data_IF_237623562891
#
_entry.id   IF_237623562891
#
_cell.length_a   1.000
_cell.length_b   1.000
_cell.length_c   1.000
_cell.angle_alpha   90.00
_cell.angle_beta   90.00
_cell.angle_gamma   90.00
#
_symmetry.space_group_name_H-M   'P 1'
#
loop_
_entity.id
_entity.type
_entity.pdbx_description
1 polymer ?
#
# COMPACT_ATOMS: atom_id res chain seq x y z
N UNK A 1 5.54 9.38 -30.60
CA UNK A 1 6.84 9.05 -29.82
C UNK A 1 6.25 9.35 -28.15
N UNK A 2 5.49 8.75 -27.60
CA UNK A 2 5.11 8.53 -26.29
C UNK A 2 5.74 7.29 -25.17
N UNK A 3 7.21 8.20 -24.71
CA UNK A 3 8.09 7.43 -24.13
C UNK A 3 7.56 7.36 -22.57
N UNK A 4 7.15 6.86 -21.81
CA UNK A 4 7.54 6.58 -20.07
C UNK A 4 7.27 7.93 -19.87
N UNK A 5 5.66 7.86 -19.21
CA UNK A 5 5.57 8.68 -17.56
C UNK A 5 5.12 8.54 -16.30
N UNK A 6 4.77 7.12 -16.53
CA UNK A 6 3.71 6.25 -15.31
C UNK A 6 5.16 5.53 -15.09
N UNK A 7 6.25 5.90 -15.61
CA UNK A 7 8.08 5.05 -14.57
C UNK A 7 8.10 6.11 -13.46
N UNK A 8 7.50 7.65 -13.65
CA UNK A 8 7.85 8.72 -12.55
C UNK A 8 6.92 8.84 -11.76
N UNK A 9 6.24 8.18 -11.35
CA UNK A 9 4.85 8.34 -10.33
C UNK A 9 5.55 7.82 -9.20
N UNK A 10 6.52 6.65 -9.32
CA UNK A 10 7.09 6.53 -8.47
C UNK A 10 8.73 6.91 -7.93
N UNK A 11 9.01 8.09 -7.50
CA UNK A 11 9.90 8.36 -7.14
C UNK A 11 10.19 9.42 -6.05
N UNK A 12 11.08 8.82 -4.74
CA UNK A 12 11.02 9.34 -3.93
C UNK A 12 12.25 10.61 -3.64
N UNK A 13 11.58 11.88 -3.23
CA UNK A 13 12.57 12.91 -3.59
C UNK A 13 13.40 12.70 -2.25
N UNK A 14 15.00 12.81 -3.10
CA UNK A 14 15.91 12.75 -1.83
C UNK A 14 16.20 14.19 -1.68
N UNK A 15 15.53 14.71 -0.22
CA UNK A 15 15.94 16.24 0.22
C UNK A 15 17.64 15.80 0.94
N UNK A 16 17.97 16.67 0.27
CA UNK A 16 19.48 16.86 0.29
C UNK A 16 19.63 17.40 1.97
N UNK A 17 20.30 16.40 2.23
CA UNK A 17 21.18 16.63 3.56
C UNK A 17 22.36 17.67 3.86
N UNK A 18 21.61 18.57 4.51
CA UNK A 18 22.42 19.94 4.88
C UNK A 18 22.95 19.53 6.62
N UNK A 19 24.21 19.55 6.32
CA UNK A 19 24.89 19.61 7.89
C UNK A 19 26.02 18.67 8.10
N UNK A 20 26.95 18.77 8.49
CA UNK A 20 28.09 17.73 9.49
C UNK A 20 29.53 17.78 9.36
N UNK A 21 30.18 18.85 9.22
CA UNK A 21 31.92 18.38 9.14
C UNK A 21 31.88 17.71 10.70
N UNK A 22 32.91 17.11 10.38
CA UNK A 22 34.15 16.67 11.77
C UNK A 22 34.47 16.02 12.26
N UNK A 23 35.63 15.05 12.19
CA UNK A 23 36.41 14.37 13.32
C UNK A 23 36.26 13.41 13.59
N UNK A 24 36.58 12.42 13.25
CA UNK A 24 37.68 11.06 13.73
C UNK A 24 37.74 11.07 15.20
N UNK A 25 37.81 10.13 15.74
CA UNK A 25 38.90 9.24 16.43
C UNK A 25 38.20 7.40 16.85
N UNK A 26 38.80 6.41 16.42
CA UNK A 26 39.93 5.69 17.65
C UNK A 26 39.93 4.80 18.15
N UNK A 27 40.67 4.11 17.96
CA UNK A 27 40.64 2.36 18.90
C UNK A 27 40.38 0.98 18.36
N UNK A 28 41.59 0.50 18.50
CA UNK A 28 41.44 -0.48 18.12
C UNK A 28 40.66 -1.78 19.41
N UNK A 29 40.76 -2.56 19.09
CA UNK A 29 41.51 -3.89 19.87
C UNK A 29 40.46 -5.20 19.89
N UNK A 30 41.83 -5.99 19.38
CA UNK A 30 41.49 -7.73 19.59
C UNK A 30 41.77 -8.23 20.51
N UNK A 31 40.88 -9.58 21.00
CA UNK A 31 41.74 -10.77 21.23
C UNK A 31 40.96 -11.37 22.54
N UNK A 32 40.77 -12.90 22.15
CA UNK A 32 41.27 -14.30 22.31
C UNK A 32 40.13 -14.77 23.71
N UNK A 33 39.34 -15.84 23.56
CA UNK A 33 39.75 -16.87 23.96
C UNK A 33 38.49 -17.67 24.77
N UNK A 34 38.77 -19.44 24.84
CA UNK A 34 38.05 -19.86 26.01
C UNK A 34 37.25 -21.27 25.39
N UNK A 35 37.65 -22.48 25.11
CA UNK A 35 37.30 -23.67 24.90
C UNK A 35 36.58 -24.09 26.02
N UNK A 36 35.83 -25.01 25.73
CA UNK A 36 35.59 -26.22 26.39
C UNK A 36 33.99 -26.83 25.95
N UNK A 37 33.83 -27.63 24.61
CA UNK A 37 34.36 -28.95 25.21
C UNK A 37 32.96 -29.93 26.14
N UNK A 38 32.19 -30.72 25.21
CA UNK A 38 31.39 -31.89 25.89
C UNK A 38 30.75 -32.47 26.58
N UNK A 39 29.33 -32.59 26.41
CA UNK A 39 29.03 -33.53 27.56
C UNK A 39 28.05 -34.56 26.03
N UNK A 40 27.86 -35.76 26.07
CA UNK A 40 27.39 -36.37 25.52
C UNK A 40 26.45 -37.58 26.14
N UNK A 41 25.31 -37.71 25.81
CA UNK A 41 24.12 -38.67 26.24
C UNK A 41 23.04 -39.30 25.31
N UNK A 42 23.06 -40.90 24.88
CA UNK A 42 22.39 -41.31 24.13
C UNK A 42 21.09 -41.47 24.58
N UNK A 43 19.82 -41.79 23.75
CA UNK A 43 19.93 -43.20 23.50
C UNK A 43 17.98 -43.45 22.92
N UNK A 44 17.81 -44.09 21.77
CA UNK A 44 16.70 -44.85 21.24
C UNK A 44 14.86 -44.54 22.15
N UNK A 45 14.37 -44.40 20.47
CA UNK A 45 12.67 -44.79 20.94
C UNK A 45 11.62 -44.48 19.72
N UNK A 46 11.88 -46.01 18.90
CA UNK A 46 10.60 -45.09 18.14
C UNK A 46 9.31 -45.92 19.07
N UNK A 47 8.10 -45.02 18.18
CA UNK A 47 6.95 -45.31 18.19
C UNK A 47 5.87 -44.83 17.13
N UNK A 48 5.11 -45.82 16.35
CA UNK A 48 4.43 -45.19 15.74
C UNK A 48 2.72 -45.02 16.40
N UNK A 49 2.25 -44.39 16.38
CA UNK A 49 1.12 -43.81 17.12
C UNK A 49 -0.25 -42.74 16.19
N UNK A 50 -0.98 -43.98 15.21
CA UNK A 50 -1.62 -43.33 14.65
C UNK A 50 -3.04 -43.01 14.86
N UNK A 51 -3.65 -41.81 15.10
CA UNK A 51 -5.37 -41.48 15.18
C UNK A 51 -5.63 -41.71 16.80
N UNK A 52 -6.67 -40.46 17.29
CA UNK A 52 -7.34 -40.29 16.11
C UNK A 52 -8.16 -38.95 15.99
N UNK A 53 -8.72 -38.40 14.63
CA UNK A 53 -9.63 -37.81 14.22
C UNK A 53 -10.51 -37.19 16.14
N UNK A 54 -10.64 -36.00 15.84
CA UNK A 54 -11.71 -35.76 16.70
C UNK A 54 -12.63 -34.36 15.95
N UNK A 55 -13.88 -35.38 15.49
CA UNK A 55 -14.44 -34.15 14.85
C UNK A 55 -15.72 -33.65 15.65
N UNK A 56 -14.60 -32.21 15.68
CA UNK A 56 -16.25 -31.11 15.80
C UNK A 56 -15.28 -29.77 16.34
N UNK A 57 -15.35 -29.34 15.16
CA UNK A 57 -14.93 -27.65 15.56
C UNK A 57 -16.12 -27.43 13.84
N UNK A 58 -17.30 -26.81 14.12
CA UNK A 58 -18.39 -26.43 13.36
C UNK A 58 -17.72 -24.89 13.60
N UNK A 59 -16.77 -24.75 13.03
CA UNK A 59 -16.03 -23.19 12.70
C UNK A 59 -16.23 -23.53 10.97
N UNK A 60 -16.83 -22.76 10.18
CA UNK A 60 -16.61 -22.06 8.91
C UNK A 60 -15.29 -21.65 8.48
N UNK A 61 -14.04 -22.19 9.17
CA UNK A 61 -13.28 -21.61 8.72
C UNK A 61 -13.32 -21.76 6.89
N UNK A 62 -13.17 -21.27 6.45
CA UNK A 62 -13.07 -21.05 5.01
C UNK A 62 -11.23 -20.70 4.33
N UNK A 63 -11.34 -22.78 3.99
CA UNK A 63 -10.20 -23.38 3.81
C UNK A 63 -9.15 -22.36 2.85
N UNK A 64 -8.39 -22.76 2.51
CA UNK A 64 -7.19 -21.60 1.41
C UNK A 64 -7.89 -21.68 -0.10
N UNK A 65 -8.29 -22.69 -0.19
CA UNK A 65 -8.75 -23.25 -1.99
C UNK A 65 -9.55 -22.75 -1.66
N UNK A 66 -10.62 -22.04 -0.86
CA UNK A 66 -12.33 -21.57 -1.01
C UNK A 66 -12.00 -20.07 -1.24
N UNK A 67 -10.66 -19.62 -0.37
CA UNK A 67 -10.21 -17.99 -0.54
C UNK A 67 -9.33 -17.58 -2.18
N UNK A 68 -8.52 -18.82 -2.17
CA UNK A 68 -7.76 -18.64 -3.24
C UNK A 68 -8.90 -18.55 -4.94
N UNK A 69 -10.17 -19.48 -4.56
CA UNK A 69 -11.30 -19.43 -5.83
C UNK A 69 -11.94 -17.85 -5.84
N UNK A 70 -12.01 -17.68 -4.25
CA UNK A 70 -12.87 -16.25 -4.32
C UNK A 70 -12.49 -15.06 -4.33
N UNK A 71 -11.04 -15.00 -3.69
CA UNK A 71 -10.54 -13.54 -4.04
C UNK A 71 -9.25 -13.67 -5.47
N UNK A 72 -9.43 -12.74 -5.57
CA UNK A 72 -7.39 -12.12 -6.49
C UNK A 72 -6.31 -12.14 -5.88
N UNK A 73 -5.50 -12.40 -6.14
CA UNK A 73 -3.99 -12.04 -5.33
C UNK A 73 -3.80 -11.04 -5.78
N UNK A 74 -2.95 -10.45 -4.50
CA UNK A 74 -2.84 -8.69 -4.42
C UNK A 74 -1.70 -8.36 -5.54
N UNK A 75 -1.20 -9.32 -6.53
CA UNK A 75 -0.85 -8.92 -7.49
C UNK A 75 -1.87 -8.74 -8.79
N UNK A 76 -2.36 -9.82 -9.14
CA UNK A 76 -3.61 -9.39 -9.90
C UNK A 76 -4.34 -8.65 -10.07
N UNK A 77 -4.60 -7.75 -8.47
CA UNK A 77 -5.62 -6.57 -8.40
C UNK A 77 -4.74 -5.50 -8.88
N UNK A 78 -3.42 -5.32 -8.21
CA UNK A 78 -2.52 -4.73 -8.78
C UNK A 78 -1.65 -4.73 -10.34
N UNK A 79 -2.37 -5.31 -11.06
CA UNK A 79 -2.15 -5.36 -12.30
C UNK A 79 -3.42 -5.05 -13.11
N UNK A 80 -4.21 -5.35 -12.64
CA UNK A 80 -5.95 -5.00 -12.85
C UNK A 80 -5.96 -3.27 -12.68
N UNK A 81 -5.54 -2.85 -11.83
CA UNK A 81 -5.40 -1.32 -11.40
C UNK A 81 -4.29 -0.22 -11.68
N UNK A 82 -3.41 -0.84 -12.28
CA UNK A 82 -2.35 -0.54 -12.78
C UNK A 82 -1.40 -1.41 -13.93
N UNK A 83 -2.64 -1.89 -15.29
CA UNK A 83 -2.11 -2.33 -16.14
C UNK A 83 -1.10 -2.06 -17.48
N UNK A 84 0.05 -1.01 -16.67
CA UNK A 84 0.64 -0.35 -17.39
C UNK A 84 2.26 -0.14 -16.87
N UNK A 85 1.88 -0.36 -15.27
CA UNK A 85 3.02 -0.64 -14.32
C UNK A 85 3.76 -1.43 -14.75
N UNK A 86 5.42 -1.51 -14.01
CA UNK A 86 6.35 -2.51 -14.31
C UNK A 86 6.35 -3.11 -13.36
N UNK A 87 6.73 -4.28 -13.48
CA UNK A 87 6.87 -5.45 -12.75
C UNK A 87 7.38 -5.22 -11.50
N UNK A 88 8.59 -4.06 -11.50
CA UNK A 88 8.97 -3.74 -9.88
C UNK A 88 7.96 -2.36 -9.23
N UNK A 89 7.66 -1.77 -10.10
CA UNK A 89 6.88 -0.92 -9.51
C UNK A 89 5.09 -2.28 -8.66
N UNK A 90 5.18 -2.71 -9.19
CA UNK A 90 3.99 -4.02 -9.02
C UNK A 90 4.84 -4.46 -7.67
N UNK A 91 5.74 -5.35 -7.45
CA UNK A 91 6.48 -6.21 -6.62
C UNK A 91 6.51 -4.72 -5.22
N UNK A 92 6.84 -3.37 -5.90
CA UNK A 92 6.56 -2.25 -4.81
C UNK A 92 5.23 -1.67 -3.93
N UNK A 93 4.60 -2.05 -4.99
CA UNK A 93 2.74 -2.23 -4.06
C UNK A 93 2.93 -3.38 -3.43
N UNK A 94 2.83 -4.33 -3.62
CA UNK A 94 2.70 -5.50 -2.90
C UNK A 94 3.33 -5.62 -1.48
N UNK A 95 4.78 -4.84 -1.62
CA UNK A 95 5.58 -4.76 -0.30
C UNK A 95 4.78 -3.60 0.64
N UNK A 96 4.69 -2.67 -0.10
CA UNK A 96 3.48 -1.75 0.59
C UNK A 96 2.28 -1.98 1.10
N UNK A 97 1.69 -2.97 0.80
CA UNK A 97 -0.01 -3.70 0.88
C UNK A 97 0.14 -4.79 2.19
N UNK A 98 1.76 -5.69 1.69
CA UNK A 98 1.64 -6.48 3.31
C UNK A 98 1.77 -5.89 4.51
N UNK A 99 1.76 -4.68 4.58
CA UNK A 99 2.07 -3.84 6.25
C UNK A 99 0.76 -3.42 6.27
N UNK A 100 -0.46 -3.76 5.92
CA UNK A 100 -1.25 -3.00 6.17
C UNK A 100 -2.14 -4.12 6.44
N UNK A 101 -3.22 -3.92 7.74
CA UNK A 101 -3.96 -5.08 7.93
C UNK A 101 -4.88 -5.28 7.20
N UNK A 102 -5.37 -6.73 7.06
CA UNK A 102 -6.49 -7.20 7.31
C UNK A 102 -7.74 -5.97 6.96
N UNK A 103 -8.74 -6.08 5.94
CA UNK A 103 -9.65 -5.59 5.92
C UNK A 103 -9.50 -4.24 6.77
N UNK A 104 -8.75 -3.36 6.71
CA UNK A 104 -8.57 -2.37 6.82
C UNK A 104 -8.17 -1.30 5.26
N UNK A 105 -9.24 -0.84 4.54
CA UNK A 105 -8.92 -0.21 3.25
C UNK A 105 -7.97 0.73 3.05
N UNK A 106 -7.55 0.63 1.61
CA UNK A 106 -6.31 0.74 1.07
C UNK A 106 -7.20 1.99 -0.38
N UNK A 107 -6.87 2.70 -0.08
CA UNK A 107 -7.08 3.87 -1.33
C UNK A 107 -6.49 4.00 -2.60
N UNK A 108 -6.52 3.66 -3.78
CA UNK A 108 -5.61 3.30 -4.60
C UNK A 108 -6.02 4.36 -5.58
N UNK A 109 -4.94 5.17 -6.03
CA UNK A 109 -5.33 6.17 -6.89
C UNK A 109 -4.43 6.42 -8.12
N UNK A 110 -5.31 6.00 -9.44
CA UNK A 110 -4.38 6.14 -10.57
C UNK A 110 -4.61 7.27 -11.18
N UNK A 111 -3.47 7.87 -11.54
CA UNK A 111 -3.62 9.55 -11.47
C UNK A 111 -4.00 9.61 -13.22
N UNK A 112 -4.95 10.76 -13.35
CA UNK A 112 -5.28 10.92 -14.65
C UNK A 112 -3.93 12.47 -15.19
N UNK A 113 -3.50 11.90 -15.91
CA UNK A 113 -2.55 13.01 -16.76
C UNK A 113 -3.71 14.11 -17.29
N UNK A 114 -4.52 13.65 -18.01
CA UNK A 114 -5.22 15.37 -18.46
C UNK A 114 -5.58 16.32 -17.29
N UNK A 115 -5.53 15.73 -16.39
CA UNK A 115 -5.81 16.79 -15.14
C UNK A 115 -4.51 17.28 -14.65
N UNK A 116 -3.17 16.59 -14.34
CA UNK A 116 -2.10 16.90 -14.41
C UNK A 116 -1.85 18.10 -15.63
N UNK A 117 -2.08 17.60 -17.32
CA UNK A 117 -1.92 18.73 -18.03
C UNK A 117 -2.74 20.14 -18.16
N UNK A 118 -3.66 19.99 -17.21
CA UNK A 118 -4.23 21.25 -16.99
C UNK A 118 -3.98 22.07 -15.53
N UNK A 119 -3.62 21.36 -14.45
CA UNK A 119 -3.54 21.87 -13.47
C UNK A 119 -1.86 21.86 -12.65
N UNK A 120 -1.50 21.11 -13.37
CA UNK A 120 0.28 21.29 -12.85
C UNK A 120 0.42 19.93 -12.03
N UNK A 121 1.74 19.10 -12.57
CA UNK A 121 2.49 18.07 -11.27
C UNK A 121 1.95 18.63 -9.75
N UNK A 122 3.10 19.39 -9.42
CA UNK A 122 3.23 20.24 -8.61
C UNK A 122 1.66 20.18 -7.59
N UNK A 123 0.47 20.82 -8.21
CA UNK A 123 -0.92 20.50 -7.55
C UNK A 123 -1.19 19.55 -7.26
N UNK A 124 -1.08 18.40 -8.64
CA UNK A 124 -1.28 17.13 -8.39
C UNK A 124 -0.65 16.43 -6.50
N UNK A 125 0.51 16.64 -6.53
CA UNK A 125 1.33 16.95 -5.19
C UNK A 125 1.13 17.35 -4.31
N UNK A 126 0.38 18.34 -3.95
CA UNK A 126 -0.24 18.76 -3.09
C UNK A 126 -1.57 18.09 -2.84
N UNK A 127 -2.47 17.32 -3.57
CA UNK A 127 -3.80 17.42 -3.58
C UNK A 127 -3.25 15.52 -2.54
N UNK A 128 -2.18 14.99 -3.47
CA UNK A 128 -1.62 13.56 -2.72
C UNK A 128 -1.18 13.94 -1.31
N UNK A 129 -0.34 15.26 -1.14
CA UNK A 129 -0.20 15.11 -0.12
C UNK A 129 -1.21 15.41 1.34
N UNK A 130 -2.38 16.21 0.53
CA UNK A 130 -3.22 16.35 1.29
C UNK A 130 -4.19 14.94 1.92
N UNK A 131 -4.42 13.99 1.19
CA UNK A 131 -4.98 12.68 1.13
C UNK A 131 -3.71 11.69 2.60
N UNK A 132 -2.39 12.17 2.15
CA UNK A 132 -1.93 11.54 3.25
C UNK A 132 -1.82 11.81 4.74
N UNK A 133 -2.14 13.21 4.71
CA UNK A 133 -1.97 13.68 5.96
C UNK A 133 -3.15 14.88 6.83
N UNK A 134 -4.02 15.17 5.64
CA UNK A 134 -5.11 15.90 6.38
C UNK A 134 -6.11 15.48 6.98
N UNK A 135 -5.88 16.06 8.62
CA UNK A 135 -6.59 15.43 9.93
C UNK A 135 -6.16 14.32 10.57
N UNK A 136 -5.08 13.74 10.45
CA UNK A 136 -4.59 12.54 10.42
C UNK A 136 -3.23 12.49 11.44
N UNK A 137 -3.02 11.89 12.91
CA UNK A 137 -2.31 11.82 13.34
C UNK A 137 -0.64 11.30 12.55
N UNK A 138 -1.06 10.34 11.71
CA UNK A 138 0.44 9.57 11.17
C UNK A 138 0.17 9.92 9.56
N UNK A 139 1.19 9.94 8.67
CA UNK A 139 0.54 9.81 7.42
C UNK A 139 0.39 8.58 6.71
N UNK A 140 -0.55 8.50 6.05
CA UNK A 140 -1.25 7.30 5.23
C UNK A 140 -0.96 6.99 4.26
N UNK A 141 0.43 7.14 3.97
CA UNK A 141 1.31 6.49 2.90
C UNK A 141 2.52 6.04 3.10
N UNK A 142 2.82 5.07 2.35
CA UNK A 142 4.80 4.55 2.42
C UNK A 142 5.65 4.89 1.37
N UNK A 143 6.53 5.19 1.50
CA UNK A 143 7.79 5.65 0.89
C UNK A 143 7.37 6.67 -0.32
N UNK A 144 6.45 7.74 0.21
CA UNK A 144 6.61 8.87 -0.37
C UNK A 144 5.45 8.03 -1.99
N UNK A 145 4.35 7.48 -2.07
CA UNK A 145 4.28 6.74 -3.12
C UNK A 145 2.60 8.04 -2.95
N UNK A 146 2.72 8.98 -3.99
CA UNK A 146 1.30 9.27 -4.64
C UNK A 146 0.32 8.06 -4.96
N UNK A 147 0.49 7.29 -4.96
CA UNK A 147 -0.73 6.13 -5.62
C UNK A 147 -1.76 5.36 -4.68
N UNK A 148 -1.09 4.47 -3.14
CA UNK A 148 -1.34 4.05 -2.50
C UNK A 148 -1.14 4.54 -0.56
N UNK A 149 -2.66 5.03 -0.55
CA UNK A 149 -3.02 5.02 0.50
C UNK A 149 -3.63 4.37 1.96
N UNK A 150 -3.18 4.34 3.09
CA UNK A 150 -4.09 3.19 3.70
C UNK A 150 -4.66 4.18 5.00
N UNK A 151 -6.20 3.28 5.06
CA UNK A 151 -7.01 4.14 6.30
C UNK A 151 -6.96 2.76 7.34
N UNK A 152 -7.37 3.13 8.69
CA UNK A 152 -7.42 2.23 9.48
C UNK A 152 -9.14 1.97 9.61
N UNK A 153 -10.21 2.37 8.92
CA UNK A 153 -11.39 2.01 8.34
C UNK A 153 -11.83 3.15 7.51
N UNK A 154 -13.02 2.75 6.91
CA UNK A 154 -13.68 3.39 5.77
C UNK A 154 -14.10 5.00 6.33
N UNK A 155 -14.34 5.18 8.09
CA UNK A 155 -15.17 6.15 8.26
C UNK A 155 -13.45 7.36 8.25
N UNK A 156 -12.64 7.21 8.76
CA UNK A 156 -11.43 8.09 8.34
C UNK A 156 -11.29 7.87 6.72
N UNK A 157 -10.87 7.27 6.02
CA UNK A 157 -11.00 6.89 4.30
C UNK A 157 -11.92 8.43 3.71
N UNK A 158 -13.61 8.09 4.20
CA UNK A 158 -14.11 8.84 3.55
C UNK A 158 -14.44 10.48 4.18
N UNK A 159 -13.87 10.65 5.14
CA UNK A 159 -13.65 12.14 5.99
C UNK A 159 -12.80 12.43 5.54
N UNK A 160 -11.53 11.88 5.43
CA UNK A 160 -10.22 12.74 4.55
C UNK A 160 -10.84 13.01 3.05
N UNK A 161 -11.77 12.07 2.27
CA UNK A 161 -12.11 12.57 0.74
C UNK A 161 -12.81 13.94 1.07
N UNK A 162 -13.63 14.06 1.81
CA UNK A 162 -14.94 15.27 2.66
C UNK A 162 -14.20 16.33 2.38
N UNK A 163 -12.87 16.11 3.65
CA UNK A 163 -11.88 17.70 4.05
C UNK A 163 -11.03 17.66 2.42
N UNK A 164 -10.39 16.84 1.54
CA UNK A 164 -10.18 17.08 0.03
C UNK A 164 -10.88 17.48 -0.99
N UNK A 165 -11.98 16.85 -1.00
CA UNK A 165 -13.26 18.11 -1.65
C UNK A 165 -13.20 19.35 -0.93
N UNK A 166 -13.47 19.84 -0.13
CA UNK A 166 -13.54 21.19 0.38
C UNK A 166 -12.53 21.91 0.16
N UNK A 167 -11.29 21.06 0.46
CA UNK A 167 -9.96 21.77 -0.22
C UNK A 167 -9.53 22.21 -1.10
N UNK A 168 -9.64 21.26 -2.07
CA UNK A 168 -9.25 20.90 -3.75
C UNK A 168 -10.32 20.82 -4.45
N UNK A 169 -11.89 21.64 -4.30
CA UNK A 169 -12.91 21.18 -5.51
C UNK A 169 -12.38 20.86 -6.87
N UNK A 170 -11.37 21.42 -7.49
CA UNK A 170 -10.86 21.07 -8.95
C UNK A 170 -10.44 19.80 -9.21
N UNK A 171 -9.89 19.26 -8.20
CA UNK A 171 -9.20 17.65 -7.99
C UNK A 171 -10.58 16.74 -8.36
N UNK A 172 -11.99 17.41 -8.51
CA UNK A 172 -13.31 16.40 -8.36
C UNK A 172 -13.56 16.60 -9.44
N UNK A 173 -14.69 15.74 -10.54
CA UNK A 173 -15.40 15.89 -11.01
C UNK A 173 -16.79 16.86 -11.05
N UNK A 174 -17.02 18.18 -11.69
CA UNK A 174 -17.78 18.70 -11.38
C UNK A 174 -18.83 18.47 -12.43
N UNK A 175 -20.65 18.03 -12.65
CA UNK A 175 -21.11 17.86 -13.52
C UNK A 175 -21.73 19.11 -14.01
N UNK A 176 -22.10 20.19 -13.16
CA UNK A 176 -22.37 21.28 -13.63
C UNK A 176 -21.54 22.87 -14.16
N UNK A 177 -20.32 22.13 -14.24
CA UNK A 177 -19.19 23.39 -14.83
C UNK A 177 -18.90 23.24 -15.96
N UNK A 178 -18.71 24.08 -17.04
CA UNK A 178 -18.50 24.26 -18.64
C UNK A 178 -17.01 25.02 -18.70
N UNK A 179 -15.84 24.30 -19.46
CA UNK A 179 -16.08 22.95 -19.99
C UNK A 179 -15.67 21.80 -18.92
N UNK A 180 -16.28 20.88 -18.66
CA UNK A 180 -16.21 19.59 -17.71
C UNK A 180 -14.59 19.64 -17.25
N UNK A 181 -14.63 19.61 -15.78
CA UNK A 181 -13.42 19.64 -15.74
C UNK A 181 -13.04 17.80 -15.44
N UNK A 182 -11.68 17.41 -15.79
CA UNK A 182 -11.61 16.31 -15.62
C UNK A 182 -11.15 15.84 -13.91
N UNK A 183 -11.40 14.44 -13.67
CA UNK A 183 -11.37 14.15 -12.48
C UNK A 183 -9.55 13.99 -11.87
N UNK A 184 -8.72 14.02 -11.00
CA UNK A 184 -7.87 14.24 -10.62
C UNK A 184 -6.95 13.26 -10.84
N UNK A 185 -8.14 11.87 -10.85
CA UNK A 185 -7.67 10.55 -10.62
C UNK A 185 -8.51 9.00 -11.13
N UNK A 186 -8.62 8.37 -11.02
CA UNK A 186 -9.50 7.14 -10.65
C UNK A 186 -9.39 6.49 -9.38
N UNK A 187 -10.07 6.19 -8.61
CA UNK A 187 -10.22 5.51 -7.40
C UNK A 187 -10.57 4.40 -7.17
N UNK A 188 -9.70 3.17 -6.75
CA UNK A 188 -9.79 1.78 -6.28
C UNK A 188 -9.70 1.86 -4.99
N UNK A 189 -10.76 0.91 -3.70
CA UNK A 189 -10.69 0.44 -2.49
C UNK A 189 -10.36 -0.86 -2.65
N UNK A 190 -9.17 -1.27 -2.04
CA UNK A 190 -8.71 -2.54 -2.07
C UNK A 190 -8.63 -3.21 -0.60
N UNK A 191 -9.12 -4.27 -0.01
CA UNK A 191 -8.69 -4.61 1.05
C UNK A 191 -8.39 -6.13 0.85
N UNK A 192 -7.32 -5.92 1.86
CA UNK A 192 -6.43 -7.50 2.31
C UNK A 192 -7.56 -8.09 2.76
N UNK A 193 -7.41 -9.40 2.62
CA UNK A 193 -8.76 -10.42 2.81
C UNK A 193 -7.85 -11.87 3.27
N UNK A 194 -6.50 -12.15 3.12
CA UNK A 194 -5.67 -13.02 3.24
C UNK A 194 -4.72 -12.90 2.44
N UNK A 195 -3.62 -13.31 3.55
CA UNK A 195 -2.04 -13.10 3.27
C UNK A 195 -2.09 -13.46 0.90
N UNK A 196 -1.11 -11.93 0.65
CA UNK A 196 -1.58 -12.18 -0.49
C UNK A 196 -3.00 -12.11 -1.73
N UNK A 197 -4.13 -11.88 -0.34
CA UNK A 197 -5.28 -12.38 -1.00
C UNK A 197 -6.13 -11.08 -0.94
N UNK A 198 -6.96 -10.82 -2.51
CA UNK A 198 -7.28 -9.36 -1.97
C UNK A 198 -8.80 -8.96 -2.55
N UNK A 199 -9.64 -8.34 -1.76
CA UNK A 199 -10.83 -7.95 -2.33
C UNK A 199 -10.46 -6.47 -2.94
N UNK A 200 -11.22 -6.13 -3.98
CA UNK A 200 -11.36 -4.51 -5.00
C UNK A 200 -11.93 -4.34 -5.92
N UNK A 201 -11.77 -2.89 -5.42
CA UNK A 201 -13.21 -2.20 -6.54
C UNK A 201 -13.11 -1.24 -7.24
N UNK A 202 -13.68 -0.79 -8.11
CA UNK A 202 -13.70 0.77 -8.15
C UNK A 202 -14.48 1.71 -7.71
N UNK A 203 -14.53 2.67 -6.94
CA UNK A 203 -15.23 3.67 -6.50
C UNK A 203 -15.28 4.70 -7.75
N UNK A 204 -16.46 4.50 -8.44
CA UNK A 204 -16.49 5.51 -9.64
C UNK A 204 -17.26 6.91 -9.17
N UNK A 205 -17.46 7.06 -7.82
CA UNK A 205 -18.17 8.01 -6.81
C UNK A 205 -17.40 8.77 -6.28
N UNK A 206 -16.13 8.39 -6.12
CA UNK A 206 -15.17 8.78 -5.08
C UNK A 206 -14.70 10.05 -5.45
N UNK A 207 -13.91 10.35 -6.82
CA UNK A 207 -13.62 11.71 -7.69
C UNK A 207 -15.34 12.61 -7.96
N UNK A 208 -16.33 12.26 -7.74
CA UNK A 208 -17.96 13.07 -7.98
C UNK A 208 -17.66 13.65 -7.23
N UNK A 209 -18.18 14.98 -7.62
CA UNK A 209 -18.90 16.37 -6.50
C UNK A 209 -20.24 15.89 -6.77
N UNK A 210 -20.61 15.00 -5.54
CA UNK A 210 -21.91 14.55 -5.32
C UNK A 210 -23.02 16.17 -4.90
N UNK A 211 -24.20 16.27 -5.24
CA UNK A 211 -24.73 17.22 -4.54
C UNK A 211 -25.21 17.42 -3.22
#
# INVERSE_FOLDING_TARGET
>A
MTDNLISNLSQPGNAGNAGGNNMNAGGNNMNAGGNNMNDVGNNAGNDKGKKPINDNQAGNDMNEDDINEMFSSTREALETIFPEASNKDIEKYEQQLSKVDDLDPVLIIVANQNWINQNTYANYQMVMNAFATNSLNNRRRDEGSCAIFYFPNATELYTVRRNIRGLYPNAFFDPNVQPQPEPIGTAWILHNVAVCRSDFALDDSFFVLQP
#
